data_IF_192312671656
#
_entry.id   IF_192312671656
#
_cell.length_a   1.000
_cell.length_b   1.000
_cell.length_c   1.000
_cell.angle_alpha   90.00
_cell.angle_beta   90.00
_cell.angle_gamma   90.00
#
_symmetry.space_group_name_H-M   'P 1'
#
loop_
_entity.id
_entity.type
_entity.pdbx_description
1 polymer ?
#
# COMPACT_ATOMS: atom_id res chain seq x y z
N UNK A 1 3.34 -1.87 -7.64
CA UNK A 1 4.22 -2.52 -6.49
C UNK A 1 5.65 -1.27 -5.76
N UNK A 2 5.30 -0.85 -4.60
CA UNK A 2 6.25 0.54 -4.40
C UNK A 2 6.59 -0.09 -3.32
N UNK A 3 8.03 0.31 -3.30
CA UNK A 3 8.56 0.27 -1.59
C UNK A 3 9.64 1.55 -1.67
N UNK A 4 9.35 1.41 -0.05
CA UNK A 4 10.33 2.84 0.27
C UNK A 4 11.62 1.81 1.53
N UNK A 5 12.80 2.73 1.62
CA UNK A 5 13.70 2.46 2.72
C UNK A 5 14.09 3.49 3.51
N UNK A 6 14.50 2.91 4.52
CA UNK A 6 14.14 3.47 6.00
C UNK A 6 15.56 4.47 5.49
N UNK A 7 16.23 4.66 5.11
CA UNK A 7 17.36 5.56 4.57
C UNK A 7 17.31 6.39 3.46
N UNK A 8 16.52 5.93 2.71
CA UNK A 8 15.69 7.02 1.36
C UNK A 8 14.71 7.73 2.27
N UNK A 9 13.57 7.60 3.06
CA UNK A 9 13.08 8.07 4.08
C UNK A 9 13.23 8.96 4.87
N UNK A 10 14.60 8.52 5.55
CA UNK A 10 15.64 9.56 6.15
C UNK A 10 16.46 11.14 5.68
N UNK A 11 16.68 10.95 4.16
CA UNK A 11 17.32 11.85 3.27
C UNK A 11 16.28 13.08 3.00
N UNK A 12 14.77 12.18 2.63
CA UNK A 12 13.83 12.88 2.27
C UNK A 12 13.34 13.49 3.55
N UNK A 13 13.17 13.52 5.08
CA UNK A 13 12.87 14.16 5.62
C UNK A 13 14.07 15.30 6.63
N UNK A 14 14.89 15.13 5.78
CA UNK A 14 16.12 16.66 6.26
C UNK A 14 16.15 18.04 6.49
N UNK A 15 15.09 18.06 5.29
CA UNK A 15 14.46 19.70 5.43
C UNK A 15 12.69 19.86 5.33
N UNK A 16 11.99 18.64 5.65
CA UNK A 16 10.84 18.33 5.48
C UNK A 16 9.73 18.90 6.67
N UNK A 17 9.09 19.99 6.41
CA UNK A 17 8.25 20.33 8.00
C UNK A 17 7.75 19.00 8.51
N UNK A 18 7.17 18.76 9.91
CA UNK A 18 6.89 17.92 10.91
C UNK A 18 5.54 17.49 10.13
N UNK A 19 4.51 18.47 9.89
CA UNK A 19 3.29 17.94 9.15
C UNK A 19 3.19 17.40 7.96
N UNK A 20 4.40 17.05 6.92
CA UNK A 20 4.98 16.08 5.84
C UNK A 20 5.39 14.86 6.35
N UNK A 21 6.02 14.76 7.37
CA UNK A 21 6.76 13.20 7.61
C UNK A 21 6.00 12.10 7.20
N UNK A 22 4.71 12.15 7.36
CA UNK A 22 3.69 10.80 6.96
C UNK A 22 3.25 11.25 6.04
N UNK A 23 3.36 12.24 4.83
CA UNK A 23 3.51 11.86 3.72
C UNK A 23 4.86 11.51 2.73
N UNK A 24 5.38 12.03 3.35
CA UNK A 24 7.05 11.31 2.65
C UNK A 24 7.20 9.85 3.12
N UNK A 25 6.62 9.48 3.96
CA UNK A 25 6.66 7.60 4.56
C UNK A 25 5.50 6.93 4.07
N UNK A 26 4.54 7.85 3.78
CA UNK A 26 3.45 6.95 3.21
C UNK A 26 2.77 6.91 1.83
N UNK A 27 3.25 8.30 1.08
CA UNK A 27 3.04 8.37 -0.15
C UNK A 27 3.21 7.91 -1.29
N UNK A 28 2.96 7.11 -1.95
CA UNK A 28 3.98 5.99 -2.82
C UNK A 28 4.84 7.03 -4.01
N UNK A 29 4.47 8.27 -4.07
CA UNK A 29 4.26 9.19 -5.18
C UNK A 29 6.00 9.52 -4.52
N UNK A 30 6.59 9.95 -3.54
CA UNK A 30 7.85 9.93 -2.51
C UNK A 30 8.84 9.06 -2.89
N UNK A 31 8.09 7.56 -2.95
CA UNK A 31 9.26 6.14 -2.97
C UNK A 31 10.13 6.06 -3.98
N UNK A 32 11.36 5.68 -3.70
CA UNK A 32 12.75 5.95 -4.54
C UNK A 32 12.55 4.48 -5.69
N UNK A 33 11.59 3.35 -5.20
CA UNK A 33 11.91 1.83 -6.33
C UNK A 33 10.41 2.00 -7.02
N UNK A 34 10.05 1.34 -8.01
CA UNK A 34 8.72 0.95 -7.98
C UNK A 34 9.40 -0.44 -8.88
N UNK A 35 8.27 -1.50 -8.40
CA UNK A 35 8.75 -2.59 -9.10
C UNK A 35 7.40 -2.61 -10.04
N UNK A 36 7.19 -1.90 -11.80
CA UNK A 36 6.42 -1.99 -12.77
C UNK A 36 6.25 -2.84 -13.27
N UNK A 37 6.08 -4.12 -12.78
CA UNK A 37 5.49 -5.23 -13.78
C UNK A 37 6.07 -5.79 -14.74
N UNK A 38 7.04 -5.60 -14.49
CA UNK A 38 8.22 -5.97 -15.26
C UNK A 38 8.54 -7.98 -15.38
N UNK A 39 8.02 -8.38 -14.36
CA UNK A 39 7.57 -9.89 -13.82
C UNK A 39 6.57 -10.19 -14.83
N UNK A 40 6.99 -11.85 -15.47
CA UNK A 40 5.74 -12.55 -16.29
C UNK A 40 4.44 -12.06 -15.45
N UNK A 41 3.97 -12.64 -13.91
CA UNK A 41 3.44 -12.71 -13.36
C UNK A 41 1.96 -11.38 -13.08
N UNK A 42 2.79 -10.22 -12.78
CA UNK A 42 2.02 -9.04 -13.12
C UNK A 42 1.98 -8.42 -14.47
N UNK A 43 2.70 -9.14 -15.50
CA UNK A 43 2.58 -8.68 -17.07
C UNK A 43 0.83 -9.62 -17.11
N UNK A 44 0.67 -10.62 -16.53
CA UNK A 44 -0.69 -11.42 -16.81
C UNK A 44 -1.72 -11.41 -15.77
N UNK A 45 -1.32 -10.81 -14.78
CA UNK A 45 -2.24 -10.10 -14.15
C UNK A 45 -3.14 -8.69 -14.79
N UNK A 46 -2.15 -7.79 -14.84
CA UNK A 46 -2.26 -7.03 -15.54
C UNK A 46 -3.18 -6.99 -17.10
N UNK A 47 -2.59 -8.22 -17.86
CA UNK A 47 -3.44 -8.34 -18.81
C UNK A 47 -4.88 -8.59 -19.15
N UNK A 48 -4.91 -9.68 -18.09
CA UNK A 48 -6.53 -10.19 -17.56
C UNK A 48 -7.11 -8.87 -16.38
N UNK A 49 -6.33 -8.06 -16.29
CA UNK A 49 -7.29 -7.31 -15.16
C UNK A 49 -7.93 -6.16 -16.65
N UNK A 50 -7.00 -5.69 -17.73
CA UNK A 50 -7.01 -4.69 -18.87
C UNK A 50 -8.11 -5.79 -19.83
N UNK A 51 -8.54 -6.77 -19.99
CA UNK A 51 -9.65 -7.79 -20.79
C UNK A 51 -10.91 -7.55 -19.98
N UNK A 52 -10.63 -7.34 -18.16
CA UNK A 52 -12.42 -7.33 -17.74
C UNK A 52 -12.46 -6.02 -17.94
N UNK A 53 -11.60 -4.90 -17.48
CA UNK A 53 -12.16 -3.80 -17.71
C UNK A 53 -12.27 -3.15 -18.75
N UNK A 54 -12.00 -3.58 -20.02
CA UNK A 54 -12.92 -3.66 -21.25
C UNK A 54 -14.10 -3.84 -21.79
N UNK A 55 -14.80 -4.71 -20.61
CA UNK A 55 -16.32 -5.19 -20.69
C UNK A 55 -17.00 -4.57 -19.69
N UNK A 56 -15.88 -3.38 -18.93
CA UNK A 56 -16.51 -2.18 -17.98
C UNK A 56 -17.16 -3.54 -16.70
N UNK A 57 -16.55 -4.67 -16.61
CA UNK A 57 -16.86 -5.55 -15.47
C UNK A 57 -16.04 -5.49 -14.52
N UNK A 58 -14.57 -4.69 -14.30
CA UNK A 58 -14.45 -4.67 -12.87
C UNK A 58 -15.01 -4.04 -11.83
N UNK A 59 -15.16 -4.01 -10.66
CA UNK A 59 -15.42 -3.64 -9.71
C UNK A 59 -14.08 -3.30 -9.19
N UNK A 60 -13.81 -1.89 -8.79
CA UNK A 60 -12.52 -1.76 -8.50
C UNK A 60 -12.31 -2.09 -6.87
N UNK A 61 -13.71 -1.62 -6.32
CA UNK A 61 -13.92 -2.29 -5.05
C UNK A 61 -13.14 -3.47 -4.54
N UNK A 62 -13.61 -4.56 -5.92
CA UNK A 62 -13.56 -5.85 -5.09
C UNK A 62 -11.96 -6.18 -5.77
N UNK A 63 -11.31 -5.70 -6.32
CA UNK A 63 -9.86 -5.80 -7.00
C UNK A 63 -8.94 -5.11 -5.86
N UNK A 64 -9.85 -4.36 -4.96
CA UNK A 64 -8.29 -3.88 -3.51
C UNK A 64 -8.81 -4.69 -2.74
N UNK A 65 -9.95 -5.66 -2.03
CA UNK A 65 -10.61 -6.90 -1.41
C UNK A 65 -9.69 -7.82 -1.58
N UNK A 66 -9.51 -8.19 -2.69
CA UNK A 66 -8.56 -9.36 -3.14
C UNK A 66 -7.19 -9.04 -2.59
N UNK A 67 -6.58 -7.71 -2.74
CA UNK A 67 -5.53 -7.36 -2.51
C UNK A 67 -5.35 -7.61 -1.27
N UNK A 68 -6.05 -7.16 -0.22
CA UNK A 68 -5.85 -7.43 0.86
C UNK A 68 -6.22 -8.37 2.09
N UNK A 69 -6.34 -9.39 1.07
CA UNK A 69 -6.35 -11.24 1.34
C UNK A 69 -5.62 -11.64 1.01
N UNK A 70 -4.03 -10.96 -0.14
CA UNK A 70 -3.30 -11.71 -1.11
C UNK A 70 -2.28 -10.82 0.26
N UNK A 71 -2.50 -9.86 0.94
CA UNK A 71 -1.38 -9.09 1.61
C UNK A 71 -1.67 -10.00 2.93
N UNK A 72 -2.42 -10.25 3.53
CA UNK A 72 -3.11 -11.24 4.52
C UNK A 72 -2.26 -12.27 4.73
N UNK A 73 -2.58 -13.68 3.38
CA UNK A 73 -1.57 -14.49 3.20
C UNK A 73 -0.42 -14.51 3.12
N UNK A 74 0.41 -13.46 2.22
CA UNK A 74 1.89 -13.54 2.08
C UNK A 74 2.68 -12.94 3.72
N UNK A 75 1.54 -12.31 4.69
CA UNK A 75 2.11 -12.71 5.89
C UNK A 75 2.18 -13.83 6.93
N UNK A 76 0.59 -14.78 6.54
CA UNK A 76 0.13 -15.50 7.46
C UNK A 76 1.20 -16.59 7.18
N UNK A 77 1.47 -16.99 5.57
CA UNK A 77 2.47 -17.66 5.50
C UNK A 77 3.94 -17.73 5.45
N UNK A 78 4.14 -16.22 6.11
CA UNK A 78 5.72 -16.03 6.41
C UNK A 78 6.37 -15.33 5.04
N UNK A 79 6.07 -15.58 4.12
CA UNK A 79 6.45 -14.99 2.48
C UNK A 79 7.25 -14.13 2.78
N UNK A 80 6.26 -12.76 3.71
CA UNK A 80 6.90 -11.23 4.00
C UNK A 80 6.72 -11.58 5.56
N UNK A 81 8.28 -10.79 5.92
CA UNK A 81 8.25 -10.48 6.89
C UNK A 81 7.56 -10.09 8.04
N UNK A 82 6.75 -10.18 9.43
CA UNK A 82 6.33 -9.35 10.38
C UNK A 82 6.73 -7.85 10.47
N UNK A 83 8.02 -7.75 10.07
CA UNK A 83 8.96 -6.24 9.98
C UNK A 83 8.26 -5.31 8.94
N UNK A 84 7.82 -6.07 7.75
CA UNK A 84 7.49 -4.78 6.58
C UNK A 84 6.00 -4.51 6.75
N UNK A 85 5.80 -3.26 6.54
CA UNK A 85 4.36 -2.65 7.04
C UNK A 85 3.76 -3.19 5.38
N UNK A 86 2.97 -3.60 5.28
CA UNK A 86 2.02 -3.72 3.80
C UNK A 86 0.97 -2.60 3.78
N UNK A 87 0.98 -1.98 2.87
CA UNK A 87 0.39 -0.55 2.94
C UNK A 87 -0.33 -0.95 1.39
N UNK A 88 -1.89 -0.57 1.22
CA UNK A 88 -2.55 -0.83 0.09
C UNK A 88 -3.27 0.96 -0.15
N UNK A 89 -2.55 1.30 -1.25
CA UNK A 89 -3.30 2.39 -1.47
C UNK A 89 -4.57 2.60 -2.03
N UNK A 90 -5.85 2.61 -1.42
CA UNK A 90 -7.25 2.54 -1.83
C UNK A 90 -8.40 3.88 -1.96
N UNK A 91 -7.21 4.88 -2.17
CA UNK A 91 -7.94 6.13 -1.25
C UNK A 91 -8.95 6.77 -2.73
N UNK A 92 -8.91 6.34 -3.60
CA UNK A 92 -10.27 6.51 -4.86
C UNK A 92 -11.61 5.34 -4.25
N UNK A 93 -11.22 4.42 -3.39
CA UNK A 93 -12.04 3.26 -3.41
C UNK A 93 -12.64 3.18 -1.84
N UNK A 94 -12.01 3.46 -0.91
CA UNK A 94 -12.29 3.42 0.69
C UNK A 94 -11.64 4.47 0.90
N UNK A 95 -12.88 4.95 1.97
CA UNK A 95 -12.95 5.84 3.06
C UNK A 95 -11.74 5.76 4.07
N UNK A 96 -11.43 7.05 4.66
CA UNK A 96 -10.27 6.59 5.67
C UNK A 96 -10.92 5.31 6.69
N UNK A 97 -11.45 5.40 7.22
CA UNK A 97 -11.48 4.42 8.44
C UNK A 97 -11.75 3.07 8.03
N UNK A 98 -11.63 2.70 6.67
CA UNK A 98 -11.97 1.50 5.92
C UNK A 98 -10.08 1.06 5.13
N UNK A 99 -9.40 2.20 5.11
CA UNK A 99 -8.00 1.81 4.84
C UNK A 99 -7.46 1.74 6.48
N UNK A 100 -8.03 2.39 7.28
CA UNK A 100 -7.50 2.05 8.68
C UNK A 100 -7.38 0.02 9.08
N UNK A 101 -9.07 0.41 8.90
CA UNK A 101 -9.44 -1.15 9.31
C UNK A 101 -8.49 -2.51 8.54
N UNK A 102 -8.21 -2.19 6.73
CA UNK A 102 -7.56 -3.38 5.89
C UNK A 102 -6.26 -2.78 6.54
N UNK A 103 -5.59 -2.22 6.62
CA UNK A 103 -3.68 -1.51 7.64
C UNK A 103 -4.17 -2.70 8.70
N UNK A 104 -4.97 -2.83 9.68
CA UNK A 104 -5.05 -3.45 10.63
C UNK A 104 -4.93 -4.37 10.43
N UNK A 105 -6.07 -5.39 9.38
CA UNK A 105 -6.01 -6.79 9.20
C UNK A 105 -4.60 -6.98 8.65
N UNK A 106 -4.29 -6.76 7.85
CA UNK A 106 -2.69 -7.19 7.01
C UNK A 106 -1.54 -7.10 8.11
N UNK A 107 -1.59 -5.91 8.60
CA UNK A 107 -0.48 -5.80 9.83
C UNK A 107 -0.47 -5.83 11.27
N UNK A 108 -2.09 -6.39 11.97
CA UNK A 108 -1.97 -6.66 13.14
C UNK A 108 -2.18 -5.11 13.68
N UNK A 109 -2.71 -4.97 15.01
CA UNK A 109 -3.14 -3.93 15.66
C UNK A 109 -1.92 -3.52 16.45
N UNK A 110 -1.07 -2.39 16.38
CA UNK A 110 -0.25 -2.04 16.75
C UNK A 110 -0.33 -0.82 18.07
N UNK A 111 0.24 -1.23 19.22
CA UNK A 111 0.14 0.07 20.00
C UNK A 111 0.83 0.85 19.26
N UNK A 112 0.84 2.71 19.38
CA UNK A 112 1.13 3.42 18.70
C UNK A 112 1.55 3.39 16.93
N UNK A 113 0.93 2.85 16.19
CA UNK A 113 0.58 2.77 14.75
C UNK A 113 0.92 3.90 14.20
N UNK A 114 1.90 4.40 13.83
CA UNK A 114 2.84 5.47 13.16
C UNK A 114 2.18 5.86 11.77
N UNK A 115 1.14 4.84 11.30
CA UNK A 115 0.05 5.01 9.58
C UNK A 115 -1.28 5.27 10.46
N UNK A 116 -1.69 4.99 11.46
CA UNK A 116 -3.03 5.17 11.99
C UNK A 116 -2.90 6.72 12.54
N UNK A 117 -1.71 7.02 13.16
CA UNK A 117 -1.94 8.31 13.91
C UNK A 117 -1.17 9.41 12.40
N UNK A 118 -0.98 9.42 11.37
CA UNK A 118 -0.36 10.17 10.47
C UNK A 118 -1.06 9.82 8.97
N UNK A 119 -2.69 9.50 9.46
CA UNK A 119 -3.25 9.20 7.43
C UNK A 119 -3.62 10.55 7.63
N UNK A 120 -4.08 11.54 8.25
CA UNK A 120 -4.31 12.84 7.58
C UNK A 120 -3.40 13.34 7.11
N UNK A 121 -2.08 13.31 7.54
CA UNK A 121 -1.21 13.80 6.24
C UNK A 121 -0.96 13.47 4.76
N UNK A 122 -1.60 12.57 4.66
CA UNK A 122 -1.17 11.61 2.96
C UNK A 122 -2.56 10.96 2.92
N UNK A 123 -3.48 11.24 3.18
CA UNK A 123 -5.33 10.43 3.05
C UNK A 123 -5.51 12.28 2.14
#
# INVERSE_FOLDING_TARGET
LYFNTEEHYQELILNADEDMLGYYKYCENEWEESANGTDKYFTELADKLNSINEKNEIDERQVYECAIEAFIRLKKDQIVSDEVELILNARNCFEKSEMIDAYIKVNGHRENCDFINKIDEFY
#
